data_IF_231400672843
#
_entry.id   IF_231400672843
#
_cell.length_a   1.000
_cell.length_b   1.000
_cell.length_c   1.000
_cell.angle_alpha   90.00
_cell.angle_beta   90.00
_cell.angle_gamma   90.00
#
_symmetry.space_group_name_H-M   'P 1'
#
loop_
_entity.id
_entity.type
_entity.pdbx_description
1 polymer ?
#
# COMPACT_ATOMS: atom_id res chain seq x y z
N UNK A 1 -8.90 22.44 1.16
CA UNK A 1 -7.46 21.21 1.78
C UNK A 1 -7.61 20.23 1.47
N UNK A 2 -6.61 18.95 0.83
CA UNK A 2 -7.11 17.79 1.00
C UNK A 2 -5.91 17.30 1.89
N UNK A 3 -6.87 16.59 3.28
CA UNK A 3 -6.25 16.23 3.99
C UNK A 3 -5.85 14.33 3.85
N UNK A 4 -5.15 13.74 5.17
CA UNK A 4 -4.87 12.44 4.82
C UNK A 4 -4.98 11.72 6.36
N UNK A 5 -5.72 11.04 6.74
CA UNK A 5 -5.30 10.89 8.46
C UNK A 5 -5.56 8.94 7.97
N UNK A 6 -4.59 8.30 9.06
CA UNK A 6 -4.37 6.95 9.20
C UNK A 6 -5.59 6.80 10.82
N UNK A 7 -6.53 6.40 10.71
CA UNK A 7 -7.84 6.16 11.48
C UNK A 7 -7.63 4.72 13.08
N UNK A 8 -8.10 4.82 13.50
CA UNK A 8 -7.56 3.75 14.72
C UNK A 8 -7.58 2.62 14.33
N UNK A 9 -8.56 2.14 13.23
CA UNK A 9 -8.74 0.28 12.28
C UNK A 9 -8.12 0.31 11.33
N UNK A 10 -6.77 1.61 11.34
CA UNK A 10 -5.73 1.43 10.41
C UNK A 10 -5.94 1.71 9.07
N UNK A 11 -7.46 2.35 8.50
CA UNK A 11 -7.87 2.53 7.55
C UNK A 11 -7.16 4.23 7.15
N UNK A 12 -7.00 4.09 5.88
CA UNK A 12 -5.99 5.58 5.33
C UNK A 12 -6.92 6.15 5.06
N UNK A 13 -7.25 7.39 5.23
CA UNK A 13 -8.52 8.66 4.34
C UNK A 13 -7.65 9.55 3.49
N UNK A 14 -8.30 9.93 2.34
CA UNK A 14 -7.73 11.23 1.46
C UNK A 14 -9.25 11.88 1.39
N UNK A 15 -9.51 13.12 1.95
CA UNK A 15 -10.63 13.90 2.28
C UNK A 15 -10.05 15.38 1.88
N UNK A 16 -11.15 15.72 0.75
CA UNK A 16 -11.56 16.71 0.47
C UNK A 16 -12.75 17.72 0.35
N UNK A 17 -13.34 18.55 1.10
CA UNK A 17 -14.81 18.96 1.68
C UNK A 17 -15.21 17.84 1.95
N UNK A 18 -16.79 17.58 1.06
CA UNK A 18 -17.35 16.05 1.75
C UNK A 18 -16.82 14.71 0.50
N UNK A 19 -15.98 14.98 -0.09
CA UNK A 19 -14.95 13.36 -0.90
C UNK A 19 -14.40 12.98 0.38
N UNK A 20 -14.64 12.03 0.03
CA UNK A 20 -13.60 11.04 1.15
C UNK A 20 -13.58 9.60 0.28
N UNK A 21 -12.26 9.62 0.40
CA UNK A 21 -11.82 8.02 -0.61
C UNK A 21 -10.93 7.28 0.83
N UNK A 22 -11.30 5.85 1.15
CA UNK A 22 -11.25 5.51 2.31
C UNK A 22 -9.80 4.07 1.27
N UNK A 23 -8.84 4.07 2.19
CA UNK A 23 -8.06 2.94 1.81
C UNK A 23 -7.84 1.75 2.98
N UNK A 24 -7.47 0.68 2.64
CA UNK A 24 -7.24 -0.60 3.21
C UNK A 24 -6.68 -1.28 3.14
N UNK A 25 -5.77 -2.24 3.59
CA UNK A 25 -4.71 -3.31 3.18
C UNK A 25 -5.16 -3.67 1.52
N UNK A 26 -6.66 -3.79 1.48
CA UNK A 26 -7.21 -4.59 0.48
C UNK A 26 -8.03 -4.14 -0.80
N UNK A 27 -7.99 -2.97 0.01
CA UNK A 27 -9.76 -2.41 -0.82
C UNK A 27 -9.49 -1.11 -0.54
N UNK A 28 -10.39 -0.16 -1.79
CA UNK A 28 -10.41 1.54 -1.89
C UNK A 28 -11.75 1.48 -2.14
N UNK A 29 -12.40 2.34 -1.24
CA UNK A 29 -13.60 2.86 -1.43
C UNK A 29 -13.73 4.15 -1.77
N UNK A 30 -14.28 4.59 -3.07
CA UNK A 30 -13.94 5.89 -3.57
C UNK A 30 -15.45 6.91 -2.75
N UNK A 31 -15.37 8.26 -3.16
CA UNK A 31 -15.90 8.97 -2.41
C UNK A 31 -17.28 8.57 -3.12
N UNK A 32 -17.85 8.38 -4.38
CA UNK A 32 -18.98 8.10 -5.18
C UNK A 32 -19.76 6.52 -4.34
N UNK A 33 -18.65 5.96 -3.36
CA UNK A 33 -18.88 4.45 -2.86
C UNK A 33 -18.37 3.19 -3.28
N UNK A 34 -18.52 3.27 -4.83
CA UNK A 34 -17.29 2.48 -5.21
C UNK A 34 -16.28 1.30 -4.39
N UNK A 35 -16.24 0.53 -4.55
CA UNK A 35 -15.35 -0.51 -3.95
C UNK A 35 -14.48 -0.94 -4.86
N UNK A 36 -13.41 -0.63 -4.94
CA UNK A 36 -12.00 -1.40 -5.72
C UNK A 36 -11.17 -2.05 -5.49
N UNK A 37 -10.98 -3.34 -5.40
CA UNK A 37 -9.60 -4.14 -4.84
C UNK A 37 -9.53 -5.10 -6.09
N UNK A 38 -8.39 -5.95 -5.53
CA UNK A 38 -7.59 -6.72 -6.78
C UNK A 38 -8.05 -7.87 -7.24
N UNK A 39 -8.05 -8.94 -8.26
CA UNK A 39 -9.07 -9.44 -7.96
C UNK A 39 -9.03 -11.08 -7.46
N UNK A 40 -7.98 -11.54 -6.84
CA UNK A 40 -7.73 -12.26 -6.10
C UNK A 40 -8.69 -12.15 -4.92
N UNK A 41 -9.06 -11.56 -3.97
CA UNK A 41 -10.23 -10.65 -3.14
C UNK A 41 -11.50 -10.82 -4.16
N UNK A 42 -11.54 -10.91 -4.92
CA UNK A 42 -12.86 -11.08 -6.00
C UNK A 42 -13.81 -9.90 -6.15
N UNK A 43 -12.16 -8.80 -6.23
CA UNK A 43 -12.48 -7.80 -7.13
C UNK A 43 -12.11 -7.27 -8.47
N UNK A 44 -12.32 -6.29 -9.03
CA UNK A 44 -12.21 -6.28 -11.07
C UNK A 44 -10.64 -5.43 -11.32
N UNK A 45 -9.52 -5.25 -10.03
CA UNK A 45 -8.48 -4.57 -10.04
C UNK A 45 -7.21 -5.33 -10.41
N UNK A 46 -6.70 -5.36 -11.52
CA UNK A 46 -5.88 -6.65 -12.25
C UNK A 46 -4.32 -6.03 -12.34
N UNK A 47 -3.87 -4.79 -11.39
CA UNK A 47 -3.29 -3.85 -11.47
C UNK A 47 -2.77 -2.54 -10.83
N UNK A 48 -3.13 -1.18 -11.93
CA UNK A 48 -3.39 0.29 -11.08
C UNK A 48 -4.62 0.37 -11.58
N UNK A 49 -5.50 1.57 -10.55
CA UNK A 49 -6.38 2.04 -10.45
C UNK A 49 -5.84 3.74 -9.86
N UNK A 50 -6.24 4.52 -10.22
CA UNK A 50 -6.19 5.97 -9.95
C UNK A 50 -7.67 7.01 -9.86
N UNK A 51 -7.68 8.13 -8.86
CA UNK A 51 -8.38 8.93 -8.79
C UNK A 51 -7.76 10.17 -8.21
N UNK A 52 -8.71 11.12 -9.20
CA UNK A 52 -8.38 12.46 -8.11
C UNK A 52 -9.12 12.70 -6.76
N UNK A 53 -8.83 13.46 -6.11
CA UNK A 53 -9.91 13.99 -4.52
C UNK A 53 -8.93 15.35 -4.12
N UNK A 54 -10.18 16.39 -4.52
CA UNK A 54 -9.29 17.48 -4.58
C UNK A 54 -8.55 17.83 -5.54
N UNK A 55 -7.13 18.23 -4.67
CA UNK A 55 -6.01 18.52 -5.22
C UNK A 55 -4.79 17.37 -5.39
N UNK A 56 -5.19 16.11 -4.50
CA UNK A 56 -4.64 15.07 -4.09
C UNK A 56 -4.98 13.88 -5.76
N UNK A 57 -3.64 13.50 -6.59
CA UNK A 57 -3.76 12.74 -7.04
C UNK A 57 -3.55 11.43 -6.33
N UNK A 58 -4.67 9.90 -6.45
CA UNK A 58 -4.23 8.94 -4.79
C UNK A 58 -3.92 7.91 -6.54
N UNK A 59 -3.03 7.28 -6.26
CA UNK A 59 -2.97 6.04 -7.60
C UNK A 59 -3.09 4.51 -6.32
N UNK A 60 -3.48 3.58 -6.78
CA UNK A 60 -3.22 2.41 -5.63
C UNK A 60 -2.68 1.23 -7.09
N UNK A 61 -1.95 0.49 -6.37
CA UNK A 61 -1.21 -0.49 -7.76
C UNK A 61 -1.38 -1.76 -6.67
N UNK A 62 -1.49 -2.97 -7.58
CA UNK A 62 -1.22 -4.41 -6.98
C UNK A 62 0.28 -4.41 -7.12
N UNK A 63 1.11 -5.06 -6.66
CA UNK A 63 2.47 -5.33 -6.78
C UNK A 63 2.55 -6.76 -7.02
N UNK A 64 1.98 -7.80 -6.06
CA UNK A 64 2.68 -9.02 -5.94
C UNK A 64 1.64 -9.38 -4.66
N UNK A 65 1.78 -10.74 -4.61
CA UNK A 65 1.79 -11.30 -2.98
C UNK A 65 2.04 -11.03 -2.12
N UNK A 66 1.45 -10.76 -1.47
CA UNK A 66 1.90 -10.55 0.33
C UNK A 66 1.62 -11.75 0.88
N UNK A 67 1.61 -12.73 1.94
CA UNK A 67 1.81 -13.34 3.00
C UNK A 67 -0.06 -14.01 2.84
N UNK A 68 -0.91 -12.80 2.84
CA UNK A 68 -2.15 -13.11 2.70
C UNK A 68 -2.55 -12.94 0.98
N UNK A 69 -1.96 -12.54 0.45
CA UNK A 69 -2.14 -12.21 -0.81
C UNK A 69 -3.33 -11.30 -1.76
N UNK A 70 -3.38 -10.77 -2.64
CA UNK A 70 -4.40 -9.03 -3.21
C UNK A 70 -3.90 -8.23 -2.56
N UNK A 71 -2.70 -7.78 -1.63
CA UNK A 71 -2.46 -6.86 -0.71
C UNK A 71 -2.39 -5.69 -1.92
N UNK A 72 -2.89 -4.45 -1.52
CA UNK A 72 -2.91 -3.41 -2.24
C UNK A 72 -1.93 -2.20 -1.81
N UNK A 73 -1.06 -1.48 -2.63
CA UNK A 73 0.21 0.19 -2.12
C UNK A 73 -0.81 1.24 -2.66
N UNK A 74 -0.64 2.23 -2.27
CA UNK A 74 -1.11 3.18 -2.40
C UNK A 74 0.01 4.58 -1.89
N UNK A 75 -0.38 5.72 -3.05
CA UNK A 75 0.56 6.48 -3.54
C UNK A 75 -0.23 7.82 -3.83
N UNK A 76 -0.12 8.58 -2.44
CA UNK A 76 -0.81 9.93 -2.44
C UNK A 76 0.04 11.03 -3.00
N UNK A 77 0.01 11.60 -4.20
CA UNK A 77 0.97 12.98 -4.54
C UNK A 77 -0.07 14.33 -4.29
N UNK A 78 0.17 15.17 -3.13
CA UNK A 78 -0.20 16.55 -2.98
C UNK A 78 0.81 17.54 -3.83
N UNK A 79 0.19 18.50 -4.40
CA UNK A 79 1.00 19.68 -5.03
C UNK A 79 2.23 20.26 -4.27
N UNK A 80 3.19 20.29 -5.13
CA UNK A 80 4.49 20.93 -4.01
C UNK A 80 5.06 20.13 -3.23
N UNK A 81 4.59 18.63 -2.53
CA UNK A 81 4.75 17.78 -1.65
C UNK A 81 5.67 16.88 -2.28
N UNK A 82 6.05 15.46 -1.64
CA UNK A 82 6.77 14.70 -1.41
C UNK A 82 5.48 13.35 -1.59
N UNK A 83 5.79 12.53 -2.28
CA UNK A 83 4.20 11.25 -2.18
C UNK A 83 4.10 10.58 -0.74
N UNK A 84 3.35 10.99 -0.51
CA UNK A 84 2.64 9.81 0.77
C UNK A 84 2.53 8.34 0.18
N UNK A 85 3.45 7.06 0.90
CA UNK A 85 2.60 6.04 0.73
C UNK A 85 1.95 4.90 1.74
N UNK A 86 1.32 4.24 1.47
CA UNK A 86 1.05 3.29 2.22
C UNK A 86 1.12 1.83 1.62
N UNK A 87 1.46 1.13 2.74
CA UNK A 87 2.20 -0.51 1.58
C UNK A 87 0.56 -1.51 2.63
N UNK A 88 0.29 -1.01 3.28
CA UNK A 88 -0.86 -1.64 3.98
C UNK A 88 -0.54 -3.04 4.74
N UNK A 89 -0.68 -4.07 4.26
CA UNK A 89 -0.34 -5.97 4.54
C UNK A 89 0.90 -6.06 3.29
N UNK A 90 0.95 -5.54 2.14
CA UNK A 90 2.31 -5.85 2.22
C UNK A 90 3.54 -6.18 2.98
N UNK A 91 3.52 -5.58 3.98
CA UNK A 91 4.52 -5.29 5.17
C UNK A 91 3.70 -5.92 5.89
N UNK A 92 3.91 -7.37 6.49
CA UNK A 92 3.70 -8.04 7.62
C UNK A 92 4.43 -7.86 9.20
N UNK A 93 3.85 -7.26 10.42
CA UNK A 93 4.75 -7.40 11.52
C UNK A 93 5.29 -8.44 11.82
N UNK A 94 4.78 -9.32 11.19
CA UNK A 94 5.68 -11.15 11.70
C UNK A 94 6.71 -11.27 10.79
N UNK A 95 7.70 -12.44 11.45
CA UNK A 95 8.67 -12.70 10.70
C UNK A 95 8.18 -13.84 9.19
N UNK A 96 8.99 -13.45 8.53
CA UNK A 96 8.67 -14.10 7.19
C UNK A 96 8.98 -15.39 7.43
N UNK A 97 7.99 -16.33 7.20
CA UNK A 97 7.73 -17.99 7.34
C UNK A 97 8.29 -18.67 6.21
N UNK A 98 8.87 -19.80 6.24
CA UNK A 98 9.60 -20.53 5.66
C UNK A 98 8.28 -20.48 3.96
N UNK A 99 7.65 -20.54 3.95
CA UNK A 99 6.18 -20.20 2.84
C UNK A 99 5.98 -18.89 2.02
N UNK A 100 7.49 -18.66 1.90
CA UNK A 100 7.38 -17.44 0.75
C UNK A 100 6.55 -17.23 -0.53
N UNK A 101 5.42 -16.74 -0.46
CA UNK A 101 4.91 -16.45 -1.89
C UNK A 101 6.14 -15.86 -3.27
N UNK A 102 6.87 -16.61 -4.70
CA UNK A 102 7.77 -16.08 -4.82
C UNK A 102 7.70 -14.38 -5.65
N UNK A 103 6.70 -13.86 -5.57
CA UNK A 103 6.04 -12.35 -6.14
C UNK A 103 6.43 -11.73 -4.75
N UNK A 104 6.59 -12.31 -3.40
CA UNK A 104 6.77 -11.11 -2.32
C UNK A 104 7.82 -10.48 -1.99
N UNK A 105 8.92 -10.66 -2.60
CA UNK A 105 10.01 -10.08 -2.10
C UNK A 105 10.57 -9.20 -3.52
N UNK A 106 9.93 -9.52 -5.21
CA UNK A 106 10.05 -8.57 -5.79
C UNK A 106 8.87 -7.56 -5.66
N UNK A 107 7.34 -7.73 -5.06
CA UNK A 107 6.63 -6.73 -4.59
C UNK A 107 7.23 -5.81 -3.49
N UNK A 108 7.60 -6.29 -2.27
CA UNK A 108 8.52 -5.45 -1.22
C UNK A 108 9.51 -4.34 -2.05
N UNK A 109 10.52 -5.37 -3.19
CA UNK A 109 11.91 -4.19 -4.09
C UNK A 109 11.37 -3.09 -4.36
N UNK A 110 9.83 -3.14 -5.34
CA UNK A 110 9.20 -2.17 -5.51
C UNK A 110 8.42 -1.20 -5.03
N UNK A 111 8.13 -1.42 -3.57
CA UNK A 111 7.59 -0.99 -2.80
C UNK A 111 8.72 0.10 -1.92
N UNK A 112 9.91 -0.78 -1.87
CA UNK A 112 11.27 0.59 -1.95
C UNK A 112 11.40 1.87 -3.15
N UNK A 113 11.03 1.48 -3.98
CA UNK A 113 11.15 2.66 -4.88
C UNK A 113 10.34 3.87 -4.69
N UNK A 114 9.48 3.10 -4.26
CA UNK A 114 7.98 4.46 -3.71
C UNK A 114 8.03 5.36 -2.72
N UNK A 115 9.35 4.79 -1.81
CA UNK A 115 9.40 5.77 -0.42
C UNK A 115 10.17 6.69 -0.20
N UNK A 116 10.14 7.49 -0.07
CA UNK A 116 11.28 8.69 0.36
C UNK A 116 11.83 8.79 1.58
N UNK A 117 10.87 8.44 2.52
CA UNK A 117 11.72 8.47 3.87
C UNK A 117 11.00 7.31 4.94
N UNK A 118 9.38 7.95 5.14
CA UNK A 118 8.41 6.75 5.50
C UNK A 118 6.73 6.89 5.08
N UNK A 119 6.48 5.43 5.78
CA UNK A 119 5.05 5.26 4.87
C UNK A 119 4.17 5.76 6.03
N UNK A 120 2.97 6.08 5.61
CA UNK A 120 1.51 6.41 6.30
C UNK A 120 1.12 5.22 7.26
N UNK A 121 1.89 3.82 6.88
CA UNK A 121 1.67 2.44 7.77
C UNK A 121 2.35 1.72 8.24
N UNK A 122 3.72 1.50 7.03
CA UNK A 122 4.41 0.56 7.85
C UNK A 122 6.09 0.55 8.16
N UNK A 123 5.82 1.99 8.68
CA UNK A 123 6.98 2.72 8.99
C UNK A 123 8.11 3.16 8.00
N UNK A 124 9.57 3.71 8.88
CA UNK A 124 10.50 4.15 7.70
C UNK A 124 10.95 3.25 6.57
N UNK A 125 11.54 3.54 5.80
CA UNK A 125 12.37 3.18 4.81
C UNK A 125 13.45 2.16 4.92
N UNK A 126 14.31 2.38 5.75
CA UNK A 126 15.35 1.25 6.63
C UNK A 126 14.67 0.27 7.14
N UNK A 127 13.18 0.44 8.14
CA UNK A 127 12.82 -0.57 8.53
C UNK A 127 12.38 -1.73 7.38
N UNK A 128 11.43 -1.04 6.61
CA UNK A 128 11.18 -1.45 5.66
C UNK A 128 12.05 -2.63 4.30
N UNK A 129 13.67 -1.48 4.26
CA UNK A 129 15.10 -2.53 3.72
C UNK A 129 14.87 -3.96 4.39
N UNK A 130 15.62 -3.01 5.96
CA UNK A 130 15.68 -4.37 7.19
C UNK A 130 14.29 -5.57 7.21
N UNK A 131 13.22 -5.21 6.93
CA UNK A 131 12.52 -6.27 6.31
C UNK A 131 12.48 -7.15 5.05
N UNK A 132 12.97 -6.44 3.86
CA UNK A 132 13.27 -7.07 2.81
C UNK A 132 14.58 -7.92 2.88
N UNK A 133 15.57 -7.67 3.54
CA UNK A 133 16.53 -8.37 3.88
C UNK A 133 16.49 -9.35 4.81
N UNK A 134 14.89 -9.57 5.53
CA UNK A 134 15.32 -11.11 6.31
C UNK A 134 14.34 -11.77 5.40
N UNK A 135 13.34 -11.13 4.59
CA UNK A 135 12.56 -11.74 3.50
C UNK A 135 13.69 -12.38 2.53
N UNK A 136 14.60 -12.01 2.09
CA UNK A 136 15.62 -12.29 1.47
C UNK A 136 16.51 -13.66 2.12
N UNK A 137 16.47 -13.39 3.13
CA UNK A 137 17.28 -14.87 4.04
C UNK A 137 16.82 -15.99 4.22
N UNK A 138 15.30 -15.74 4.52
CA UNK A 138 14.61 -16.77 4.25
C UNK A 138 14.39 -17.60 2.72
N UNK A 139 14.27 -16.58 2.02
CA UNK A 139 13.94 -17.24 0.42
C UNK A 139 15.34 -18.01 -0.07
N UNK A 140 16.20 -17.48 0.49
CA UNK A 140 17.52 -17.88 0.20
C UNK A 140 18.01 -18.90 0.86
N UNK A 141 17.57 -19.30 2.07
CA UNK A 141 18.01 -20.07 3.03
C UNK A 141 19.89 -19.73 3.70
N UNK A 142 19.74 -18.15 3.85
CA UNK A 142 20.63 -17.59 4.28
C UNK A 142 21.64 -17.41 5.58
#
# INVERSE_FOLDING_TARGET
MTELNVRPDGAITVTSGDDVLTYTPYAVTTPDGQRIAHESRGGSLVGVWSAQVGDAFVEVSYLGDGPAGGELVMVVTLPGEPPRVALGALIAPEAPSADVPDSWPAAVDLALGLIADSTLDSGSKDEIESFHQRLLEVVHDL
#
